data_IF_431796610966
#
_entry.id   IF_431796610966
#
_cell.length_a   1.000
_cell.length_b   1.000
_cell.length_c   1.000
_cell.angle_alpha   90.00
_cell.angle_beta   90.00
_cell.angle_gamma   90.00
#
_symmetry.space_group_name_H-M   'P 1'
#
loop_
_entity.id
_entity.type
_entity.pdbx_description
1 polymer ?
#
# COMPACT_ATOMS: atom_id res chain seq x y z
N UNK A 1 22.61 -73.10 -30.67
CA UNK A 1 22.83 -74.14 -29.59
C UNK A 1 23.19 -72.90 -28.64
N UNK A 2 22.38 -73.60 -27.58
CA UNK A 2 22.73 -73.07 -25.83
C UNK A 2 23.93 -72.01 -25.72
N UNK A 3 24.15 -71.05 -24.94
CA UNK A 3 23.88 -70.97 -23.52
C UNK A 3 23.57 -69.92 -22.47
N UNK A 4 22.87 -69.64 -21.81
CA UNK A 4 22.92 -68.58 -20.30
C UNK A 4 23.78 -67.48 -19.88
N UNK A 5 22.90 -66.62 -19.65
CA UNK A 5 23.49 -65.78 -18.25
C UNK A 5 22.42 -64.64 -17.93
N UNK A 6 21.37 -64.81 -17.44
CA UNK A 6 20.55 -63.78 -16.73
C UNK A 6 20.94 -63.51 -15.40
N UNK A 7 21.63 -62.28 -15.13
CA UNK A 7 22.00 -62.35 -13.41
C UNK A 7 20.69 -60.80 -13.29
N UNK A 8 19.49 -62.08 -12.16
CA UNK A 8 19.04 -61.17 -11.45
C UNK A 8 20.20 -60.90 -10.11
N UNK A 9 19.28 -59.13 -10.24
CA UNK A 9 20.01 -58.34 -8.93
C UNK A 9 18.65 -58.52 -8.29
N UNK A 10 18.85 -58.01 -6.71
CA UNK A 10 17.84 -58.05 -5.81
C UNK A 10 17.28 -56.44 -6.15
N UNK A 11 16.30 -55.97 -5.94
CA UNK A 11 15.24 -54.81 -5.64
C UNK A 11 15.44 -54.70 -4.15
N UNK A 12 16.45 -53.57 -4.05
CA UNK A 12 16.54 -53.42 -2.07
C UNK A 12 15.41 -52.31 -2.53
N UNK A 13 14.53 -52.58 -1.28
CA UNK A 13 13.73 -51.67 -0.90
C UNK A 13 14.22 -50.79 0.23
N UNK A 14 14.22 -49.75 -0.18
CA UNK A 14 14.79 -48.73 0.55
C UNK A 14 13.67 -48.10 1.14
N UNK A 15 13.16 -48.72 2.72
CA UNK A 15 12.27 -48.02 3.19
C UNK A 15 12.68 -46.78 4.02
N UNK A 16 11.98 -45.72 3.11
CA UNK A 16 12.04 -44.06 3.81
C UNK A 16 10.92 -44.46 4.94
N UNK A 17 11.96 -43.57 6.18
CA UNK A 17 10.98 -43.95 7.32
C UNK A 17 10.91 -42.21 7.70
N UNK A 18 9.73 -41.84 7.10
CA UNK A 18 9.32 -40.59 7.52
C UNK A 18 8.79 -40.17 8.80
N UNK A 19 10.18 -39.59 9.83
CA UNK A 19 10.24 -39.21 11.20
C UNK A 19 8.44 -38.22 11.60
N UNK A 20 7.67 -39.29 12.08
CA UNK A 20 7.01 -38.29 12.60
C UNK A 20 7.13 -37.85 13.54
N UNK A 21 7.85 -36.57 13.63
CA UNK A 21 7.44 -35.37 14.63
C UNK A 21 6.41 -34.71 14.71
N UNK A 22 5.38 -35.35 15.04
CA UNK A 22 4.29 -34.63 15.78
C UNK A 22 4.33 -34.06 17.08
N UNK A 23 4.73 -32.60 16.74
CA UNK A 23 5.08 -31.58 17.70
C UNK A 23 4.20 -31.23 17.31
N UNK A 24 3.37 -31.50 18.66
CA UNK A 24 2.06 -30.75 18.94
C UNK A 24 2.10 -29.38 19.40
N UNK A 25 2.52 -28.39 18.80
CA UNK A 25 1.97 -27.11 19.55
C UNK A 25 0.92 -27.04 20.39
N UNK A 26 0.90 -26.96 21.35
CA UNK A 26 0.01 -26.97 22.54
C UNK A 26 -0.46 -25.54 22.18
N UNK A 27 -1.68 -25.10 21.32
CA UNK A 27 -2.26 -24.07 21.04
C UNK A 27 -2.92 -23.59 22.08
N UNK A 28 -2.58 -23.84 22.89
CA UNK A 28 -3.39 -23.25 24.76
C UNK A 28 -2.77 -22.18 25.21
N UNK A 29 -3.49 -21.00 25.18
CA UNK A 29 -3.28 -19.99 26.37
C UNK A 29 -3.20 -18.86 25.51
N UNK A 30 -3.04 -18.50 23.88
CA UNK A 30 -3.46 -17.12 23.74
C UNK A 30 -5.07 -16.74 23.33
N UNK A 31 -5.82 -17.26 24.29
CA UNK A 31 -6.78 -16.14 24.14
C UNK A 31 -6.66 -14.78 24.06
N UNK A 32 -6.75 -13.86 23.18
CA UNK A 32 -7.31 -12.85 23.06
C UNK A 32 -8.25 -12.65 24.29
N UNK A 33 -8.22 -11.75 25.32
CA UNK A 33 -8.98 -11.14 26.18
C UNK A 33 -9.92 -10.26 25.00
N UNK A 34 -11.31 -10.95 24.33
CA UNK A 34 -12.40 -10.28 23.95
C UNK A 34 -12.93 -9.89 24.98
N UNK A 35 -12.09 -8.63 25.78
CA UNK A 35 -13.57 -8.37 26.80
C UNK A 35 -14.72 -7.62 26.11
N UNK A 36 -15.27 -8.34 26.54
CA UNK A 36 -16.97 -8.09 25.21
C UNK A 36 -17.53 -6.65 25.30
N UNK A 37 -17.26 -6.09 24.03
CA UNK A 37 -18.21 -4.80 23.96
C UNK A 37 -19.30 -4.69 24.57
N UNK A 38 -19.11 -4.15 26.27
CA UNK A 38 -20.57 -3.82 27.05
C UNK A 38 -21.65 -3.29 25.67
N UNK A 39 -22.21 -3.35 25.39
CA UNK A 39 -23.19 -3.02 24.52
C UNK A 39 -23.79 -2.41 25.10
N UNK A 40 -24.40 -2.29 26.55
CA UNK A 40 -25.04 -1.69 27.72
C UNK A 40 -24.92 -0.25 28.03
N UNK A 41 -23.33 0.13 27.58
CA UNK A 41 -22.52 1.28 27.53
C UNK A 41 -22.52 2.03 26.16
N UNK A 42 -23.27 1.93 24.85
CA UNK A 42 -23.08 3.07 23.90
C UNK A 42 -23.77 4.37 24.44
N UNK A 43 -22.70 5.12 24.66
CA UNK A 43 -23.18 6.92 25.30
C UNK A 43 -22.34 7.21 23.89
N UNK A 44 -22.32 7.03 22.95
CA UNK A 44 -21.54 7.43 21.74
C UNK A 44 -22.29 7.79 20.73
N UNK A 45 -23.34 9.41 21.01
CA UNK A 45 -23.54 9.26 19.13
C UNK A 45 -22.79 9.48 18.28
N UNK A 46 -23.30 8.93 16.95
CA UNK A 46 -22.87 8.89 15.90
C UNK A 46 -22.14 10.08 15.35
N UNK A 47 -22.82 11.42 16.14
CA UNK A 47 -22.26 12.96 15.73
C UNK A 47 -20.94 12.92 16.59
N UNK A 48 -20.76 12.63 17.93
CA UNK A 48 -19.71 12.31 18.43
C UNK A 48 -18.05 11.67 18.28
N UNK A 49 -19.03 10.73 17.73
CA UNK A 49 -17.75 9.71 17.56
C UNK A 49 -17.39 10.42 15.96
N UNK A 50 -18.26 10.94 15.29
CA UNK A 50 -17.72 11.75 13.90
C UNK A 50 -16.81 12.80 13.97
N UNK A 51 -17.22 13.57 14.97
CA UNK A 51 -16.79 14.94 15.09
C UNK A 51 -15.50 14.42 16.28
N UNK A 52 -15.20 13.67 16.79
CA UNK A 52 -13.84 13.46 16.72
C UNK A 52 -12.54 12.84 16.21
N UNK A 53 -13.27 12.24 14.83
CA UNK A 53 -12.44 11.97 13.81
C UNK A 53 -12.79 13.52 12.51
N UNK A 54 -13.25 14.68 12.93
CA UNK A 54 -13.46 15.61 12.04
C UNK A 54 -12.49 17.06 12.51
N UNK A 55 -11.26 16.49 12.76
CA UNK A 55 -9.95 17.39 13.27
C UNK A 55 -9.21 17.75 11.89
N UNK A 56 -9.49 17.00 10.56
CA UNK A 56 -8.64 17.08 9.28
C UNK A 56 -9.37 18.09 8.63
N UNK A 57 -8.34 18.95 8.92
CA UNK A 57 -9.23 20.19 7.26
C UNK A 57 -8.35 19.57 6.55
N UNK A 58 -8.77 19.77 5.06
CA UNK A 58 -8.78 19.46 3.45
C UNK A 58 -8.25 20.98 2.83
N UNK A 59 -7.01 20.56 3.04
CA UNK A 59 -6.31 21.33 1.77
C UNK A 59 -6.63 21.41 0.69
N UNK A 60 -6.52 19.98 0.09
CA UNK A 60 -6.94 19.71 -1.39
C UNK A 60 -7.85 18.84 -1.59
N UNK A 61 -8.99 18.59 -1.95
CA UNK A 61 -10.26 17.89 -2.25
C UNK A 61 -10.14 16.98 -3.22
N UNK A 62 -11.44 16.47 -3.62
CA UNK A 62 -10.95 15.57 -5.07
C UNK A 62 -10.95 16.05 -6.13
N UNK A 63 -12.09 17.36 -6.05
CA UNK A 63 -12.01 17.82 -7.44
C UNK A 63 -10.60 18.63 -7.65
N UNK A 64 -9.91 19.72 -6.43
CA UNK A 64 -8.31 19.94 -6.73
C UNK A 64 -7.33 19.08 -7.32
N UNK A 65 -7.64 17.97 -6.62
CA UNK A 65 -6.89 16.44 -6.65
C UNK A 65 -7.08 16.42 -8.57
N UNK A 66 -8.22 15.96 -8.81
CA UNK A 66 -8.40 15.63 -9.97
C UNK A 66 -8.31 16.61 -11.16
N UNK A 67 -8.34 17.87 -11.12
CA UNK A 67 -7.60 19.24 -11.73
C UNK A 67 -6.30 18.88 -11.88
N UNK A 68 -5.40 18.50 -10.36
CA UNK A 68 -4.23 18.77 -10.83
C UNK A 68 -3.37 17.41 -11.41
N UNK A 69 -4.08 16.03 -11.07
CA UNK A 69 -3.36 14.56 -11.77
C UNK A 69 -4.48 14.43 -12.80
N UNK A 70 -3.57 13.72 -13.87
CA UNK A 70 -4.49 13.35 -14.75
C UNK A 70 -5.52 11.75 -14.52
N UNK A 71 -4.74 11.43 -13.29
CA UNK A 71 -5.22 9.83 -13.31
C UNK A 71 -6.86 9.92 -13.12
N UNK A 72 -7.44 8.82 -13.54
CA UNK A 72 -8.69 8.49 -13.45
C UNK A 72 -9.26 7.17 -12.63
N UNK A 73 -10.89 6.72 -12.21
CA UNK A 73 -10.64 5.61 -12.50
C UNK A 73 -10.40 4.43 -13.32
N UNK A 74 -10.12 3.10 -13.05
CA UNK A 74 -9.98 2.85 -11.55
C UNK A 74 -8.52 3.05 -11.25
N UNK A 75 -8.02 4.43 -11.67
CA UNK A 75 -6.64 4.37 -11.12
C UNK A 75 -6.03 5.81 -10.16
N UNK A 76 -6.93 6.71 -9.83
CA UNK A 76 -6.76 7.67 -8.93
C UNK A 76 -7.01 7.14 -7.49
N UNK A 77 -5.93 7.21 -6.79
CA UNK A 77 -5.47 6.73 -5.74
C UNK A 77 -5.54 7.74 -4.55
N UNK A 78 -5.34 9.11 -4.57
CA UNK A 78 -5.56 10.09 -3.44
C UNK A 78 -7.12 10.32 -3.49
N UNK A 79 -7.55 10.14 -2.50
CA UNK A 79 -9.04 10.77 -2.08
C UNK A 79 -8.84 12.20 -1.41
N UNK A 80 -7.79 12.35 -0.94
CA UNK A 80 -7.96 14.08 -0.54
C UNK A 80 -6.11 14.39 0.80
N UNK A 81 -5.38 15.41 0.47
CA UNK A 81 -4.47 16.19 0.90
C UNK A 81 -4.92 16.98 1.92
N UNK A 82 -4.47 16.76 3.10
CA UNK A 82 -4.52 17.73 4.38
C UNK A 82 -3.59 17.83 5.06
N UNK A 83 -2.32 18.28 4.67
CA UNK A 83 -1.49 19.24 4.55
C UNK A 83 -0.72 19.21 3.30
N UNK A 84 -0.60 20.27 3.25
CA UNK A 84 0.27 21.13 1.70
C UNK A 84 2.06 21.92 2.19
N UNK A 85 3.03 21.55 1.94
CA UNK A 85 4.40 22.60 1.51
C UNK A 85 4.67 22.63 0.06
N UNK A 86 4.34 23.74 -0.48
CA UNK A 86 4.25 24.08 -1.58
C UNK A 86 6.03 23.13 -2.29
N UNK A 87 6.23 22.65 -3.23
CA UNK A 87 7.41 21.89 -3.55
C UNK A 87 8.40 21.43 -2.77
N UNK A 88 8.13 20.87 -1.59
CA UNK A 88 8.45 19.85 -0.62
C UNK A 88 7.91 19.31 0.31
N UNK A 89 6.57 19.07 0.84
CA UNK A 89 5.84 17.92 1.34
C UNK A 89 4.28 17.95 1.33
N UNK A 90 4.22 16.73 1.03
CA UNK A 90 2.19 16.79 1.15
C UNK A 90 2.30 15.70 1.77
N UNK A 91 0.74 15.84 2.88
CA UNK A 91 0.23 14.60 4.17
C UNK A 91 -1.25 14.30 2.60
N UNK A 92 -1.65 13.18 2.42
CA UNK A 92 -2.49 13.43 1.58
C UNK A 92 -3.22 11.74 2.41
N UNK A 93 -4.45 11.27 2.24
CA UNK A 93 -5.15 9.94 2.63
C UNK A 93 -5.86 9.25 1.46
N UNK A 94 -5.70 7.82 1.26
CA UNK A 94 -6.36 6.66 0.57
C UNK A 94 -7.52 6.28 1.29
N UNK A 95 -8.19 6.33 1.40
CA UNK A 95 -9.35 5.47 1.78
C UNK A 95 -9.38 4.09 1.22
N UNK A 96 -9.75 2.97 1.81
CA UNK A 96 -9.73 1.73 1.25
C UNK A 96 -11.21 0.77 1.40
N UNK A 97 -11.73 0.20 0.60
CA UNK A 97 -13.23 0.16 0.61
C UNK A 97 -13.03 -1.40 -0.34
N UNK A 98 -13.92 -1.98 0.13
CA UNK A 98 -13.82 -3.57 -0.70
C UNK A 98 -14.16 -3.27 -1.76
N UNK A 99 -15.90 -2.52 -2.02
CA UNK A 99 -16.20 -1.51 -3.61
C UNK A 99 -14.98 -1.29 -4.50
N UNK A 100 -13.99 -1.48 -4.55
CA UNK A 100 -12.99 -0.93 -5.25
C UNK A 100 -12.32 -2.33 -5.92
N UNK A 101 -11.91 -2.54 -7.76
CA UNK A 101 -12.20 -3.24 -8.24
C UNK A 101 -10.79 -4.16 -8.06
N UNK A 102 -9.80 -3.63 -7.52
CA UNK A 102 -8.75 -4.64 -7.11
C UNK A 102 -9.06 -5.81 -5.95
N UNK A 103 -10.02 -5.67 -5.27
CA UNK A 103 -10.79 -6.54 -4.35
C UNK A 103 -11.35 -8.06 -4.95
N UNK A 104 -11.68 -7.72 -6.16
CA UNK A 104 -12.84 -8.65 -6.88
C UNK A 104 -11.21 -9.92 -6.86
N UNK A 105 -10.17 -9.83 -6.94
CA UNK A 105 -9.18 -10.96 -7.55
C UNK A 105 -7.97 -10.91 -6.14
N UNK A 106 -7.77 -10.01 -5.55
CA UNK A 106 -6.74 -9.63 -4.42
C UNK A 106 -7.32 -9.82 -3.54
N UNK A 107 -7.35 -10.39 -2.37
CA UNK A 107 -8.09 -12.15 -3.14
C UNK A 107 -9.63 -12.18 -2.36
N UNK A 108 -10.13 -13.51 -3.58
CA UNK A 108 -11.48 -13.28 -3.43
C UNK A 108 -12.03 -13.50 -1.77
N UNK A 109 -11.19 -14.39 -0.90
CA UNK A 109 -11.48 -14.65 0.77
C UNK A 109 -11.00 -14.12 1.47
N UNK A 110 -10.01 -13.09 0.80
CA UNK A 110 -8.84 -12.47 1.96
C UNK A 110 -8.66 -11.02 1.02
N UNK A 111 -9.00 -10.32 0.97
CA UNK A 111 -9.26 -9.07 0.88
C UNK A 111 -7.88 -8.48 1.11
N UNK A 112 -6.89 -7.86 0.41
CA UNK A 112 -5.68 -7.26 0.77
C UNK A 112 -5.32 -5.98 -0.36
N UNK A 113 -5.46 -4.89 0.11
CA UNK A 113 -4.45 -3.94 -1.09
C UNK A 113 -3.38 -4.39 -1.65
N UNK A 114 -3.54 -4.48 -2.71
CA UNK A 114 -2.12 -5.07 -3.58
C UNK A 114 -1.09 -3.65 -2.84
N UNK A 115 0.14 -4.47 -2.79
CA UNK A 115 1.53 -3.26 -2.04
C UNK A 115 2.00 -2.37 -2.99
N UNK A 116 1.63 -2.41 -4.55
CA UNK A 116 2.22 -1.82 -5.30
C UNK A 116 1.19 -0.73 -5.56
N UNK A 117 -0.38 -1.02 -5.12
CA UNK A 117 -1.27 0.32 -5.33
C UNK A 117 -0.76 1.47 -3.95
N UNK A 118 -0.30 0.78 -3.17
CA UNK A 118 0.34 1.62 -1.60
C UNK A 118 1.90 2.42 -2.61
N UNK A 119 2.54 2.01 -3.29
CA UNK A 119 3.35 2.68 -4.18
C UNK A 119 2.95 3.39 -5.12
N UNK A 120 1.90 3.08 -5.58
CA UNK A 120 1.27 4.11 -6.82
C UNK A 120 0.78 5.25 -6.15
N UNK A 121 0.20 5.55 -4.67
CA UNK A 121 -0.76 6.08 -3.83
C UNK A 121 0.15 7.38 -3.77
N UNK A 122 1.38 6.70 -3.24
CA UNK A 122 2.47 7.28 -2.77
C UNK A 122 2.55 9.07 -4.03
N UNK A 123 3.09 8.16 -5.04
CA UNK A 123 3.94 8.53 -6.26
C UNK A 123 2.69 9.38 -6.88
N UNK A 124 1.65 8.97 -6.34
CA UNK A 124 0.47 10.18 -7.01
C UNK A 124 0.23 11.49 -6.44
N UNK A 125 0.75 11.40 -4.91
CA UNK A 125 0.68 12.51 -3.77
C UNK A 125 2.03 13.01 -4.44
N UNK A 126 3.04 12.67 -4.40
CA UNK A 126 4.47 13.12 -4.74
C UNK A 126 4.52 14.14 -6.50
N UNK A 127 3.63 13.46 -7.31
CA UNK A 127 3.01 14.12 -8.57
C UNK A 127 1.99 14.95 -8.20
N UNK A 128 1.18 15.19 -6.83
CA UNK A 128 0.95 16.56 -6.99
C UNK A 128 1.89 17.73 -6.64
N UNK A 129 2.71 17.09 -6.22
CA UNK A 129 3.94 18.58 -5.43
C UNK A 129 4.59 18.60 -6.73
N UNK A 130 5.02 17.92 -7.35
CA UNK A 130 6.11 17.92 -8.62
C UNK A 130 5.34 18.71 -9.74
N UNK A 131 3.90 18.60 -10.01
CA UNK A 131 2.94 19.47 -10.91
C UNK A 131 2.22 20.96 -11.03
N UNK A 132 2.78 20.94 -9.59
CA UNK A 132 2.35 22.48 -8.93
C UNK A 132 4.08 23.44 -8.84
N UNK A 133 5.16 23.05 -8.94
CA UNK A 133 6.22 23.40 -9.20
C UNK A 133 6.02 24.47 -10.47
N UNK A 134 6.61 25.60 -9.90
CA UNK A 134 7.40 26.47 -10.86
C UNK A 134 7.29 26.62 -12.41
N UNK A 135 8.11 25.36 -12.53
CA UNK A 135 8.37 25.10 -13.38
C UNK A 135 7.72 23.77 -14.81
N UNK A 136 6.72 23.63 -13.78
CA UNK A 136 5.65 22.53 -14.64
C UNK A 136 4.92 23.49 -15.06
N UNK A 137 4.51 23.03 -16.63
CA UNK A 137 3.64 23.82 -17.27
C UNK A 137 2.00 23.57 -17.33
N UNK A 138 1.19 23.86 -17.27
CA UNK A 138 0.25 23.17 -17.97
C UNK A 138 -0.14 21.91 -19.00
N UNK A 139 -1.29 20.97 -18.66
CA UNK A 139 -0.84 19.84 -19.22
C UNK A 139 0.63 18.78 -19.13
N UNK A 140 1.71 19.40 -18.17
CA UNK A 140 2.78 18.50 -18.41
C UNK A 140 2.17 16.77 -17.48
N UNK A 141 3.14 16.31 -18.02
CA UNK A 141 2.38 14.77 -17.65
C UNK A 141 3.94 14.34 -16.62
N UNK A 142 3.41 13.34 -16.11
CA UNK A 142 4.67 13.22 -15.00
C UNK A 142 4.45 11.45 -14.91
N UNK A 143 5.88 11.00 -15.01
CA UNK A 143 6.25 9.67 -15.51
C UNK A 143 7.04 8.98 -14.19
N UNK A 144 6.64 8.02 -13.46
CA UNK A 144 7.01 6.96 -12.43
C UNK A 144 8.59 6.26 -13.68
N UNK A 145 9.45 6.39 -13.07
CA UNK A 145 10.92 6.32 -13.38
C UNK A 145 11.41 5.00 -13.37
N UNK A 146 11.57 5.33 -11.39
CA UNK A 146 12.17 4.18 -10.45
C UNK A 146 11.64 4.27 -9.13
N UNK A 147 12.13 3.08 -8.46
CA UNK A 147 11.19 3.35 -7.28
C UNK A 147 12.47 2.02 -6.36
N UNK A 148 13.12 2.39 -5.37
CA UNK A 148 13.84 2.00 -4.54
C UNK A 148 13.81 1.82 -3.12
N UNK A 149 14.05 0.95 -2.19
CA UNK A 149 13.98 0.49 -0.96
C UNK A 149 12.37 0.89 -0.41
N UNK A 150 11.46 -0.31 -1.31
CA UNK A 150 10.03 -0.45 -0.92
C UNK A 150 10.02 -1.69 0.20
N UNK A 151 9.40 -1.11 0.94
CA UNK A 151 9.00 -2.03 2.72
C UNK A 151 7.81 -1.92 2.53
N UNK A 152 6.86 -3.22 2.72
CA UNK A 152 5.91 -3.55 3.50
C UNK A 152 5.62 -4.02 4.63
N UNK A 153 5.17 -3.23 5.56
CA UNK A 153 4.91 -3.86 6.95
C UNK A 153 4.18 -4.42 7.43
N UNK A 154 2.89 -4.00 7.23
CA UNK A 154 1.46 -4.25 7.63
C UNK A 154 0.23 -4.52 6.47
N UNK A 155 -0.37 -5.47 6.41
CA UNK A 155 -1.59 -5.72 5.26
C UNK A 155 -2.29 -5.01 5.44
N UNK A 156 -2.77 -3.92 4.10
CA UNK A 156 -3.73 -3.21 4.82
C UNK A 156 -4.98 -3.75 3.72
N UNK A 157 -6.35 -3.31 4.32
CA UNK A 157 -7.47 -4.49 3.55
C UNK A 157 -8.84 -3.18 4.17
N UNK A 158 -10.04 -3.78 3.20
CA UNK A 158 -11.24 -2.69 3.29
C UNK A 158 -11.75 -1.93 4.65
N UNK A 159 -12.08 -0.87 4.80
CA UNK A 159 -11.86 -0.54 6.09
C UNK A 159 -11.01 0.85 6.49
N UNK A 160 -9.88 0.19 6.37
CA UNK A 160 -8.56 0.98 6.17
C UNK A 160 -8.26 2.27 5.95
N UNK A 161 -7.84 3.52 6.60
CA UNK A 161 -7.49 4.87 5.80
C UNK A 161 -6.22 4.81 6.01
N UNK A 162 -5.48 4.80 4.67
CA UNK A 162 -3.78 4.91 4.36
C UNK A 162 -3.99 6.48 4.93
N UNK A 163 -2.99 6.96 5.36
CA UNK A 163 -2.71 8.37 5.97
C UNK A 163 -1.15 8.28 4.89
N UNK A 164 -1.22 9.06 3.74
CA UNK A 164 0.47 8.82 3.47
C UNK A 164 1.05 10.50 3.69
N UNK A 165 2.35 10.06 3.60
CA UNK A 165 3.44 11.39 3.82
C UNK A 165 4.32 10.86 2.75
N UNK A 166 4.37 12.05 2.29
CA UNK A 166 5.60 12.45 0.61
C UNK A 166 6.55 13.69 0.70
N UNK A 167 7.57 13.67 0.36
CA UNK A 167 8.80 14.41 0.90
C UNK A 167 9.67 14.78 -0.47
N UNK A 168 9.44 15.33 -0.99
CA UNK A 168 10.81 16.09 -2.38
C UNK A 168 12.25 16.06 -1.87
N UNK A 169 12.61 15.39 -1.97
CA UNK A 169 14.59 15.23 -1.73
C UNK A 169 15.34 15.81 -3.03
N UNK A 170 14.69 15.80 -3.90
CA UNK A 170 15.22 16.75 -4.93
C UNK A 170 14.84 17.21 -5.77
N UNK A 171 14.81 18.15 -6.89
CA UNK A 171 14.45 18.41 -7.95
C UNK A 171 15.55 19.15 -9.00
N UNK A 172 15.98 18.17 -10.36
CA UNK A 172 16.45 18.88 -11.27
C UNK A 172 15.80 19.33 -12.24
N UNK A 173 15.35 20.87 -12.65
CA UNK A 173 14.34 21.77 -13.40
C UNK A 173 14.78 21.17 -14.66
N UNK A 174 16.46 21.71 -14.67
CA UNK A 174 17.19 21.36 -16.01
C UNK A 174 16.60 20.17 -16.91
N UNK A 175 16.62 19.41 -15.94
CA UNK A 175 16.36 17.59 -16.57
C UNK A 175 14.62 17.18 -16.57
N UNK A 176 14.10 18.08 -15.76
CA UNK A 176 12.38 17.56 -15.23
C UNK A 176 12.56 16.59 -14.16
N UNK A 177 13.77 16.42 -13.57
CA UNK A 177 13.33 15.34 -12.65
C UNK A 177 13.61 15.17 -10.87
N UNK A 178 12.57 14.66 -10.95
CA UNK A 178 12.21 14.63 -9.57
C UNK A 178 12.76 13.68 -8.77
N UNK A 179 12.91 13.40 -7.25
CA UNK A 179 12.97 12.65 -6.40
C UNK A 179 12.34 12.86 -4.97
N UNK A 180 11.50 11.79 -4.66
CA UNK A 180 10.88 11.49 -3.50
C UNK A 180 11.18 10.52 -2.66
N UNK A 181 10.93 10.95 -1.51
CA UNK A 181 10.56 9.30 0.04
C UNK A 181 9.38 9.83 0.29
N UNK A 182 8.87 8.45 0.51
CA UNK A 182 7.43 8.62 0.93
C UNK A 182 6.89 7.24 2.50
N UNK A 183 6.16 7.56 3.04
CA UNK A 183 5.25 6.48 4.06
C UNK A 183 3.94 6.53 4.08
N UNK A 184 3.68 5.57 4.28
CA UNK A 184 2.05 5.08 4.42
C UNK A 184 1.70 4.76 5.89
N UNK A 185 0.76 4.78 6.61
CA UNK A 185 0.22 5.31 7.89
C UNK A 185 -0.98 4.23 8.17
N UNK A 186 -1.49 2.92 8.69
CA UNK A 186 -2.77 2.84 9.00
C UNK A 186 -2.94 2.87 10.82
N UNK A 187 -3.77 3.31 11.25
CA UNK A 187 -3.76 3.54 12.94
C UNK A 187 -2.58 4.08 13.79
N UNK A 188 -1.99 4.70 13.31
CA UNK A 188 -0.24 4.76 13.53
C UNK A 188 0.66 4.26 12.89
N UNK A 189 0.10 3.05 12.54
CA UNK A 189 1.58 2.05 12.24
C UNK A 189 2.13 2.09 10.61
N UNK A 190 3.24 1.85 10.50
CA UNK A 190 3.83 2.19 8.94
C UNK A 190 3.24 1.02 8.10
N UNK A 191 2.45 0.77 7.39
CA UNK A 191 2.22 0.05 6.62
C UNK A 191 2.92 -0.25 5.42
N UNK A 192 3.54 1.21 5.12
CA UNK A 192 4.45 1.16 3.47
C UNK A 192 5.89 2.23 3.94
N UNK A 193 6.43 1.60 3.19
CA UNK A 193 7.78 2.44 3.58
C UNK A 193 8.48 2.71 1.90
N UNK A 194 8.98 3.96 1.45
CA UNK A 194 9.72 4.04 -0.03
C UNK A 194 10.52 5.04 0.23
N UNK A 195 11.94 4.33 0.45
CA UNK A 195 13.55 5.08 -0.03
C UNK A 195 13.59 6.10 -1.02
N UNK A 196 13.42 5.84 -1.80
CA UNK A 196 13.32 6.59 -3.23
C UNK A 196 12.12 6.40 -3.91
N UNK A 197 11.32 7.31 -5.04
CA UNK A 197 10.90 7.19 -6.00
C UNK A 197 11.66 8.33 -7.01
N UNK A 198 11.85 8.05 -8.37
CA UNK A 198 12.21 8.95 -9.12
C UNK A 198 11.14 8.81 -10.43
N UNK A 199 10.74 10.40 -10.96
CA UNK A 199 10.06 11.13 -11.74
C UNK A 199 10.81 11.79 -12.77
N UNK A 200 10.30 11.94 -13.88
CA UNK A 200 10.60 12.50 -15.03
C UNK A 200 9.01 13.28 -15.59
N UNK A 201 9.85 14.13 -15.36
CA UNK A 201 8.20 15.58 -15.86
C UNK A 201 8.10 15.90 -17.04
N UNK A 202 7.26 15.48 -18.21
CA UNK A 202 7.72 15.72 -19.80
C UNK A 202 6.59 16.78 -19.85
N UNK A 203 6.64 17.75 -20.96
CA UNK A 203 5.86 19.27 -21.51
C UNK A 203 5.34 18.19 -22.62
N UNK A 204 4.37 18.57 -22.88
CA UNK A 204 3.14 18.01 -24.06
C UNK A 204 3.68 19.25 -25.04
#
# INVERSE_FOLDING_TARGET
MKTFLFILLPLLTSSFHIPTATTRLHLSSLKAEETPIDSSNWHGSALELSSSTSSEKTVFDINKISQTLPHRYPFALVDRVISYIPGQKAVGVKCVTQNEPQFTGHFPDRPIMPGVLQVEALAQLAGIICLNLPDASPGSIFFFAAVDGVKWKKPVTPGDKIYMEVELTNWKSKFGIAKAKGKGYVDGEVCVEVGSMTFAIAKE
#
